data_IF_441645338964
#
_entry.id   IF_441645338964
#
_cell.length_a   1.000
_cell.length_b   1.000
_cell.length_c   1.000
_cell.angle_alpha   90.00
_cell.angle_beta   90.00
_cell.angle_gamma   90.00
#
_symmetry.space_group_name_H-M   'P 1'
#
loop_
_entity.id
_entity.type
_entity.pdbx_description
1 polymer ?
#
# COMPACT_ATOMS: atom_id res chain seq x y z
N UNK A 1 -11.47 -12.34 -19.38
CA UNK A 1 -10.11 -12.54 -18.43
C UNK A 1 -10.46 -12.64 -17.23
N UNK A 2 -9.98 -13.24 -16.44
CA UNK A 2 -10.46 -13.39 -14.82
C UNK A 2 -9.94 -12.26 -13.95
N UNK A 3 -10.44 -11.50 -13.33
CA UNK A 3 -10.33 -10.63 -12.58
C UNK A 3 -9.37 -11.45 -11.41
N UNK A 4 -7.96 -10.65 -10.67
CA UNK A 4 -7.06 -11.66 -9.98
C UNK A 4 -8.46 -11.87 -9.05
N UNK A 5 -8.67 -11.61 -8.63
CA UNK A 5 -9.68 -12.25 -7.20
C UNK A 5 -10.11 -13.11 -7.68
N UNK A 6 -11.42 -13.45 -8.72
CA UNK A 6 -11.81 -14.79 -8.76
C UNK A 6 -10.54 -15.97 -9.79
N UNK A 7 -9.79 -15.76 -10.03
CA UNK A 7 -8.48 -16.58 -10.33
C UNK A 7 -8.07 -16.56 -8.71
N UNK A 8 -7.56 -15.83 -8.32
CA UNK A 8 -7.24 -16.71 -6.59
C UNK A 8 -8.30 -17.46 -5.92
N UNK A 9 -9.69 -17.22 -5.91
CA UNK A 9 -10.76 -17.81 -5.55
C UNK A 9 -10.60 -19.47 -6.20
N UNK A 10 -10.36 -19.49 -7.69
CA UNK A 10 -10.36 -20.31 -8.23
C UNK A 10 -9.65 -21.31 -8.10
N UNK A 11 -8.56 -20.88 -7.53
CA UNK A 11 -6.89 -21.51 -7.56
C UNK A 11 -6.94 -21.82 -6.00
N UNK A 12 -8.21 -21.04 -5.37
CA UNK A 12 -7.68 -21.90 -3.67
C UNK A 12 -6.72 -20.60 -3.05
N UNK A 13 -6.44 -20.00 -3.82
CA UNK A 13 -5.49 -19.13 -2.97
C UNK A 13 -6.51 -18.07 -1.90
N UNK A 14 -6.15 -18.03 -0.29
CA UNK A 14 -6.76 -17.33 0.20
C UNK A 14 -6.36 -15.67 0.22
N UNK A 15 -8.04 -15.32 0.40
CA UNK A 15 -8.08 -13.29 0.17
C UNK A 15 -8.14 -13.24 1.46
N UNK A 16 -7.40 -12.33 1.72
CA UNK A 16 -7.33 -11.57 3.01
C UNK A 16 -7.30 -9.84 2.84
N UNK A 17 -8.43 -9.12 3.07
CA UNK A 17 -8.12 -7.88 3.18
C UNK A 17 -7.51 -6.96 4.42
N UNK A 18 -6.89 -6.00 4.14
CA UNK A 18 -6.32 -5.50 5.24
C UNK A 18 -6.34 -3.83 5.23
N UNK A 19 -6.41 -3.29 6.39
CA UNK A 19 -6.59 -1.82 6.37
C UNK A 19 -5.40 -0.87 6.53
N UNK A 20 -4.04 -2.14 6.56
CA UNK A 20 -2.75 -1.18 6.44
C UNK A 20 -2.76 -0.61 5.14
N UNK A 21 -3.22 -1.26 3.95
CA UNK A 21 -2.64 -1.67 2.48
C UNK A 21 -3.67 -0.52 2.33
N UNK A 22 -4.23 0.68 2.26
CA UNK A 22 -4.96 0.93 2.04
C UNK A 22 -4.58 2.80 1.32
N UNK A 23 -4.59 3.60 -0.07
CA UNK A 23 -4.23 4.39 -0.40
C UNK A 23 -4.05 5.64 0.92
N UNK A 24 -2.63 6.38 0.80
CA UNK A 24 -2.26 7.55 1.98
C UNK A 24 -3.36 8.41 1.96
N UNK A 25 -4.11 9.16 1.46
CA UNK A 25 -5.23 10.46 1.61
C UNK A 25 -6.46 9.67 2.54
N UNK A 26 -6.94 11.10 2.54
CA UNK A 26 -8.36 10.92 3.61
C UNK A 26 -9.57 11.65 2.02
N UNK A 27 -9.28 11.25 1.36
CA UNK A 27 -10.28 12.09 0.34
C UNK A 27 -10.74 10.89 -0.31
N UNK A 28 -12.29 11.30 -0.57
CA UNK A 28 -13.08 10.24 -0.36
C UNK A 28 -13.40 9.13 -1.43
N UNK A 29 -11.85 9.04 -2.36
CA UNK A 29 -12.05 8.11 -3.39
C UNK A 29 -10.87 7.32 -2.93
N UNK A 30 -9.91 7.50 -1.54
CA UNK A 30 -9.08 7.15 -1.04
C UNK A 30 -9.39 6.20 0.06
N UNK A 31 -10.47 6.75 0.75
CA UNK A 31 -11.09 5.98 1.75
C UNK A 31 -12.02 4.98 1.75
N UNK A 32 -12.26 3.75 1.92
CA UNK A 32 -12.58 2.53 2.14
C UNK A 32 -14.55 2.41 1.93
N UNK A 33 -15.18 2.10 2.50
CA UNK A 33 -16.33 1.65 2.74
C UNK A 33 -16.41 1.31 3.80
N UNK A 34 -17.44 1.17 5.15
CA UNK A 34 -17.66 0.00 6.24
C UNK A 34 -17.62 -1.33 5.72
N UNK A 35 -17.18 -2.43 6.65
CA UNK A 35 -16.91 -4.00 6.64
C UNK A 35 -18.63 -4.58 5.91
N UNK A 36 -19.19 -3.89 7.02
CA UNK A 36 -20.58 -4.27 6.77
C UNK A 36 -21.48 -3.79 5.57
N UNK A 37 -20.86 -3.18 4.48
CA UNK A 37 -21.64 -2.72 3.41
C UNK A 37 -20.84 -3.60 2.52
N UNK A 38 -19.41 -3.96 2.55
CA UNK A 38 -18.85 -4.66 1.84
C UNK A 38 -18.98 -6.17 1.42
N UNK A 39 -18.67 -6.43 2.93
CA UNK A 39 -18.79 -8.08 2.69
C UNK A 39 -20.02 -9.05 2.64
N UNK A 40 -20.86 -8.58 2.30
CA UNK A 40 -22.00 -9.56 1.63
C UNK A 40 -21.51 -9.26 0.04
N UNK A 41 -21.06 -8.57 -0.32
CA UNK A 41 -20.71 -8.25 -1.66
C UNK A 41 -19.73 -9.41 -2.30
N UNK A 42 -18.31 -9.36 -1.19
CA UNK A 42 -17.17 -10.12 -1.64
C UNK A 42 -17.43 -11.22 -0.30
N UNK A 43 -18.23 -12.21 -0.68
CA UNK A 43 -17.97 -13.42 0.43
C UNK A 43 -16.67 -14.05 0.50
N UNK A 44 -16.00 -14.25 -0.74
CA UNK A 44 -14.63 -14.64 -0.85
C UNK A 44 -13.66 -13.99 -0.11
N UNK A 45 -14.09 -13.22 0.42
CA UNK A 45 -12.85 -12.44 1.39
C UNK A 45 -12.66 -12.00 2.98
N UNK A 46 -11.94 -12.52 3.37
CA UNK A 46 -11.48 -12.77 4.63
C UNK A 46 -11.21 -11.56 4.89
N UNK A 47 -12.56 -10.44 5.83
CA UNK A 47 -12.75 -9.50 6.38
C UNK A 47 -11.96 -9.58 8.10
N UNK A 48 -12.11 -11.05 8.83
CA UNK A 48 -11.87 -10.86 10.04
C UNK A 48 -10.95 -10.54 10.99
N UNK A 49 -9.76 -10.02 10.24
CA UNK A 49 -8.59 -9.35 10.19
C UNK A 49 -8.99 -7.84 10.42
N UNK A 50 -9.24 -7.01 9.64
CA UNK A 50 -9.76 -5.51 9.09
C UNK A 50 -9.78 -5.13 10.75
N UNK A 51 -9.03 -3.87 10.99
CA UNK A 51 -9.23 -2.98 12.06
C UNK A 51 -10.55 -2.64 11.81
N UNK A 52 -11.50 -2.59 13.07
CA UNK A 52 -12.40 -2.30 13.22
C UNK A 52 -12.88 -0.32 13.42
N UNK A 53 -11.36 0.06 12.97
CA UNK A 53 -11.70 1.76 12.87
C UNK A 53 -11.78 1.99 11.57
N UNK A 54 -11.64 1.03 10.55
CA UNK A 54 -11.39 1.30 8.81
C UNK A 54 -12.79 1.64 8.85
N UNK A 55 -13.14 2.52 7.86
CA UNK A 55 -12.30 3.06 7.13
C UNK A 55 -11.68 4.86 7.48
N UNK A 56 -11.96 4.42 8.57
CA UNK A 56 -11.69 6.08 9.22
C UNK A 56 -10.30 6.39 9.36
N UNK A 57 -9.42 7.61 9.00
CA UNK A 57 -8.81 8.13 8.49
C UNK A 57 -8.35 9.72 9.22
N UNK A 58 -9.33 10.30 9.82
CA UNK A 58 -9.62 11.77 10.22
C UNK A 58 -9.98 11.74 12.18
N UNK A 59 -10.48 10.70 12.48
CA UNK A 59 -10.59 10.77 13.90
C UNK A 59 -9.64 10.01 15.03
N UNK A 60 -9.40 10.91 16.08
CA UNK A 60 -8.13 10.09 16.77
C UNK A 60 -8.13 9.30 16.59
N UNK A 61 -9.13 7.75 16.75
CA UNK A 61 -9.09 6.16 16.59
C UNK A 61 -8.41 5.73 15.47
N UNK A 62 -8.38 6.55 14.50
CA UNK A 62 -8.06 6.26 12.74
C UNK A 62 -6.82 7.16 12.91
N UNK A 63 -6.14 7.77 13.77
CA UNK A 63 -4.67 8.62 13.35
C UNK A 63 -3.30 7.90 12.73
N UNK A 64 -3.39 6.60 12.68
CA UNK A 64 -2.37 5.58 12.49
C UNK A 64 -3.04 5.22 11.01
N UNK A 65 -3.78 6.16 10.14
CA UNK A 65 -4.54 5.45 9.28
C UNK A 65 -4.38 7.19 8.65
N UNK A 66 -3.87 8.26 9.17
CA UNK A 66 -3.94 9.60 8.60
C UNK A 66 -2.77 9.88 7.97
N UNK A 67 -3.27 10.69 6.34
CA UNK A 67 -2.31 11.30 6.15
C UNK A 67 -1.32 12.18 6.22
N UNK A 68 -0.58 11.58 7.03
CA UNK A 68 0.60 11.90 7.62
C UNK A 68 2.04 11.04 7.61
N UNK A 69 3.09 11.95 7.02
CA UNK A 69 4.14 11.02 7.36
C UNK A 69 4.89 10.32 7.85
N UNK A 70 4.95 10.51 9.39
CA UNK A 70 5.19 9.62 10.70
C UNK A 70 4.35 8.48 10.61
N UNK A 71 2.88 8.78 10.57
CA UNK A 71 1.72 7.22 10.24
C UNK A 71 1.66 6.40 9.04
N UNK A 72 2.13 7.09 7.96
CA UNK A 72 2.06 6.15 6.80
C UNK A 72 3.71 5.71 7.10
N UNK A 73 4.80 6.38 7.26
CA UNK A 73 5.60 5.46 7.20
C UNK A 73 5.82 4.03 8.28
N UNK A 74 5.18 4.36 9.31
CA UNK A 74 5.34 3.51 10.97
C UNK A 74 4.36 2.63 9.93
N UNK A 75 2.89 2.47 9.01
CA UNK A 75 1.94 1.93 9.01
C UNK A 75 2.82 1.07 7.82
N UNK A 76 3.53 1.99 6.83
CA UNK A 76 4.44 0.52 5.77
C UNK A 76 5.51 -0.48 6.42
N UNK A 77 6.00 0.25 7.53
CA UNK A 77 7.13 -0.82 8.51
C UNK A 77 5.98 -1.69 8.99
N UNK A 78 5.20 -1.66 9.91
CA UNK A 78 4.01 -2.26 10.36
C UNK A 78 3.44 -3.35 9.36
N UNK A 79 3.08 -3.35 8.58
CA UNK A 79 2.46 -4.05 7.24
C UNK A 79 3.87 -4.91 6.43
N UNK A 80 5.15 -4.43 6.37
CA UNK A 80 6.13 -5.30 6.05
C UNK A 80 6.82 -6.19 7.30
N UNK A 81 6.51 -5.69 8.41
CA UNK A 81 6.70 -6.92 9.54
C UNK A 81 5.81 -7.82 9.70
N UNK A 82 4.54 -7.54 8.97
CA UNK A 82 3.59 -8.58 9.34
C UNK A 82 3.91 -9.49 8.25
N UNK A 83 4.00 -9.02 6.56
CA UNK A 83 4.52 -9.79 5.53
C UNK A 83 5.32 -10.59 6.02
N UNK A 84 6.54 -10.19 6.74
CA UNK A 84 8.03 -10.99 6.94
C UNK A 84 7.91 -12.04 7.84
N UNK A 85 7.13 -11.97 8.72
CA UNK A 85 6.75 -12.94 9.66
C UNK A 85 5.46 -14.46 9.04
N UNK A 86 4.99 -14.12 8.26
CA UNK A 86 4.22 -15.32 7.20
C UNK A 86 4.83 -16.29 6.76
N UNK A 87 4.36 -17.61 6.53
CA UNK A 87 4.65 -18.82 6.16
C UNK A 87 4.56 -18.75 4.99
N UNK A 88 4.28 -17.98 3.84
CA UNK A 88 3.67 -18.36 2.63
C UNK A 88 5.18 -17.41 2.00
N UNK A 89 5.40 -18.47 1.04
CA UNK A 89 6.72 -17.97 -0.15
C UNK A 89 6.46 -17.51 -0.67
N UNK A 90 5.36 -16.94 -1.42
CA UNK A 90 4.98 -15.70 -1.74
C UNK A 90 3.17 -14.94 -1.78
N UNK A 91 3.32 -13.92 -1.20
CA UNK A 91 2.05 -13.20 -0.72
C UNK A 91 2.32 -11.73 -2.02
N UNK A 92 0.98 -11.63 -2.57
CA UNK A 92 0.28 -10.85 -3.54
C UNK A 92 -0.38 -9.35 -2.67
N UNK A 93 0.08 -8.56 -2.96
CA UNK A 93 -0.85 -7.11 -2.22
C UNK A 93 -1.03 -6.20 -3.23
N UNK A 94 -2.65 -6.40 -3.20
CA UNK A 94 -3.22 -5.33 -3.80
C UNK A 94 -3.25 -4.06 -3.23
N UNK A 95 -2.97 -2.84 -3.43
CA UNK A 95 -3.09 -1.61 -3.14
C UNK A 95 -2.76 -0.18 -3.93
N UNK A 96 -2.86 0.74 -3.50
CA UNK A 96 -2.55 2.16 -4.32
C UNK A 96 -1.18 2.59 -4.63
N UNK A 97 -1.44 3.27 -5.34
CA UNK A 97 0.22 3.95 -5.94
C UNK A 97 0.62 4.85 -5.19
N UNK A 98 0.03 5.62 -4.74
CA UNK A 98 0.45 6.76 -3.61
C UNK A 98 1.27 6.33 -2.36
N UNK A 99 0.06 5.03 -1.88
CA UNK A 99 0.98 4.28 -0.69
C UNK A 99 2.35 3.76 -0.92
N UNK A 100 2.01 3.56 -1.95
CA UNK A 100 3.35 2.11 -2.12
C UNK A 100 4.51 3.04 -2.67
N UNK A 101 4.17 3.60 -3.28
CA UNK A 101 4.94 4.76 -4.32
C UNK A 101 5.42 5.55 -2.75
N UNK A 102 4.87 6.32 -1.91
CA UNK A 102 5.61 7.15 -1.20
C UNK A 102 5.95 6.68 -0.08
N UNK A 103 5.38 5.42 0.47
CA UNK A 103 5.34 4.93 1.96
C UNK A 103 6.32 3.52 2.09
N UNK A 104 6.50 2.81 0.84
CA UNK A 104 6.72 1.30 1.04
C UNK A 104 7.89 1.06 0.18
N UNK A 105 7.63 1.42 -1.26
CA UNK A 105 9.11 0.71 -2.28
C UNK A 105 9.61 1.70 -3.04
N UNK A 106 8.69 3.09 -3.03
CA UNK A 106 9.70 4.19 -4.31
C UNK A 106 9.01 4.21 -5.20
N UNK A 107 8.65 2.92 -5.87
CA UNK A 107 8.29 2.67 -7.35
C UNK A 107 7.00 2.71 -7.97
N UNK A 108 7.26 3.47 -9.20
CA UNK A 108 5.92 3.54 -9.65
C UNK A 108 5.04 2.63 -9.96
N UNK A 109 3.67 3.00 -9.76
CA UNK A 109 2.34 1.77 -10.17
C UNK A 109 1.52 2.52 -11.23
N UNK A 110 1.80 2.53 -12.53
CA UNK A 110 0.16 2.47 -13.07
C UNK A 110 -0.80 1.55 -13.14
N UNK A 111 -2.11 1.82 -13.65
CA UNK A 111 -2.88 1.40 -13.05
C UNK A 111 -2.40 -0.21 -13.81
N UNK A 112 -3.13 -1.30 -12.44
CA UNK A 112 -2.95 -2.96 -13.12
C UNK A 112 -1.80 -3.26 -13.07
N UNK A 113 -0.53 -2.72 -13.06
CA UNK A 113 0.72 -3.10 -12.81
C UNK A 113 1.25 -3.94 -11.41
N UNK A 114 2.45 -4.17 -11.66
CA UNK A 114 3.12 -5.16 -10.75
C UNK A 114 3.97 -4.88 -10.74
N UNK A 115 5.00 -5.42 -9.47
CA UNK A 115 5.97 -5.33 -9.04
C UNK A 115 6.91 -6.76 -8.39
N UNK A 116 7.83 -7.24 -8.42
CA UNK A 116 8.25 -8.29 -7.56
C UNK A 116 9.54 -8.11 -6.88
N UNK A 117 9.33 -8.17 -5.54
CA UNK A 117 10.32 -7.90 -4.71
C UNK A 117 10.18 -9.00 -3.60
N UNK A 118 11.92 -9.11 -3.14
CA UNK A 118 12.23 -9.59 -2.01
C UNK A 118 12.19 -8.86 -0.70
N UNK A 119 11.56 -9.29 0.94
CA UNK A 119 11.49 -8.96 1.59
C UNK A 119 12.54 -8.92 2.61
N UNK A 120 13.29 -7.68 3.09
CA UNK A 120 14.63 -8.53 4.06
C UNK A 120 14.56 -7.35 5.67
N UNK A 121 15.02 -8.37 6.48
CA UNK A 121 15.37 -7.68 7.71
C UNK A 121 16.49 -7.04 7.48
N UNK A 122 16.74 -5.43 8.21
CA UNK A 122 17.65 -4.81 8.38
C UNK A 122 17.72 -4.45 9.76
N UNK A 123 19.68 -4.98 10.17
CA UNK A 123 19.54 -4.20 11.64
C UNK A 123 19.97 -3.10 12.16
N UNK A 124 20.52 -2.74 11.33
CA UNK A 124 20.84 -1.15 11.24
C UNK A 124 20.33 0.10 10.79
N UNK A 125 18.95 0.71 11.35
CA UNK A 125 18.42 2.01 10.74
C UNK A 125 17.28 2.13 11.44
N UNK A 126 16.72 3.33 11.38
CA UNK A 126 15.32 3.48 11.98
C UNK A 126 14.51 2.59 11.34
N UNK A 127 14.46 2.05 9.97
CA UNK A 127 13.55 0.94 9.30
C UNK A 127 13.91 -0.18 9.83
N UNK A 128 13.24 -1.11 9.81
CA UNK A 128 13.45 -2.48 9.90
C UNK A 128 12.97 -3.49 8.73
N UNK A 129 12.36 -2.64 8.21
CA UNK A 129 12.31 -4.13 6.77
C UNK A 129 12.11 -3.08 5.99
N UNK A 130 12.86 -3.61 4.60
CA UNK A 130 12.80 -3.32 3.29
C UNK A 130 12.77 -3.97 2.11
N UNK A 131 12.46 -3.78 0.91
CA UNK A 131 11.91 -4.52 -0.18
C UNK A 131 13.19 -4.46 -1.67
N UNK A 132 13.43 -5.35 -1.70
CA UNK A 132 14.56 -5.38 -3.48
C UNK A 132 14.28 -5.86 -4.27
N UNK A 133 13.72 -5.17 -5.21
CA UNK A 133 12.62 -5.47 -6.42
C UNK A 133 13.62 -5.99 -7.55
N UNK A 134 13.07 -6.98 -7.81
CA UNK A 134 13.59 -7.98 -8.80
C UNK A 134 13.98 -7.50 -10.40
N UNK A 135 15.12 -7.61 -11.25
CA UNK A 135 15.48 -7.04 -12.17
C UNK A 135 14.40 -6.88 -13.13
N UNK A 136 13.20 -8.48 -13.09
CA UNK A 136 12.78 -9.16 -14.34
C UNK A 136 11.57 -7.56 -14.01
N UNK A 137 11.10 -7.15 -13.12
CA UNK A 137 10.30 -5.88 -13.01
C UNK A 137 10.71 -4.42 -12.90
N UNK A 138 11.74 -4.19 -12.27
CA UNK A 138 13.42 -3.09 -12.40
C UNK A 138 13.23 -2.42 -13.89
N UNK A 139 13.82 -3.23 -14.83
CA UNK A 139 14.15 -3.05 -16.17
C UNK A 139 13.33 -2.89 -16.91
N UNK A 140 11.90 -3.59 -16.77
CA UNK A 140 10.71 -3.75 -17.29
C UNK A 140 9.79 -2.53 -17.21
N UNK A 141 9.96 -1.06 -16.90
CA UNK A 141 8.71 -0.36 -16.47
C UNK A 141 7.76 -1.01 -15.63
N UNK A 142 8.10 -1.91 -14.67
CA UNK A 142 7.28 -2.50 -14.08
C UNK A 142 6.62 -4.06 -15.07
N UNK A 143 6.37 -4.89 -14.24
CA UNK A 143 5.46 -6.01 -14.75
C UNK A 143 4.64 -6.10 -16.07
N UNK A 144 3.66 -4.86 -16.21
CA UNK A 144 3.21 -4.54 -17.54
C UNK A 144 3.97 -3.67 -18.46
N UNK A 145 4.95 -2.93 -18.57
CA UNK A 145 5.91 -2.39 -19.66
C UNK A 145 5.75 -0.58 -19.79
N UNK A 146 4.61 -0.28 -18.51
CA UNK A 146 4.41 1.00 -18.94
C UNK A 146 4.07 2.36 -17.85
N UNK A 147 4.98 2.02 -16.37
CA UNK A 147 5.12 2.39 -15.01
C UNK A 147 6.87 2.92 -15.56
N UNK A 148 6.55 4.11 -14.68
CA UNK A 148 8.05 5.09 -15.17
C UNK A 148 9.33 4.06 -14.11
N UNK A 149 10.60 4.01 -14.22
CA UNK A 149 11.83 3.70 -13.85
C UNK A 149 12.39 4.45 -12.57
N UNK A 150 11.87 5.69 -12.70
CA UNK A 150 12.46 6.72 -11.63
C UNK A 150 12.21 6.20 -10.10
N UNK A 151 13.09 6.03 -9.15
CA UNK A 151 12.37 5.49 -7.64
C UNK A 151 12.63 7.08 -7.34
N UNK A 152 11.49 7.29 -6.35
CA UNK A 152 11.25 8.47 -5.50
C UNK A 152 11.98 8.24 -4.18
N UNK A 153 12.27 8.94 -3.51
CA UNK A 153 13.00 9.06 -2.21
C UNK A 153 11.62 8.37 -1.25
N UNK A 154 11.83 7.43 0.10
CA UNK A 154 10.48 7.03 0.80
C UNK A 154 10.38 7.92 1.84
N UNK A 155 9.04 8.65 1.73
CA UNK A 155 8.49 9.91 2.28
C UNK A 155 8.49 10.90 1.67
N UNK A 156 8.74 11.01 0.38
CA UNK A 156 8.94 12.49 -0.54
C UNK A 156 7.42 12.89 -0.29
N UNK A 157 7.16 14.07 -0.46
CA UNK A 157 6.14 15.12 -0.56
C UNK A 157 4.76 14.25 0.20
N UNK A 158 4.87 13.90 1.59
CA UNK A 158 3.99 13.49 2.57
C UNK A 158 3.96 14.36 3.79
N UNK A 159 2.64 14.99 3.94
CA UNK A 159 3.03 15.97 4.76
C UNK A 159 3.35 15.46 6.29
N UNK A 160 4.70 16.85 7.14
CA UNK A 160 4.86 16.38 8.24
C UNK A 160 3.58 16.34 9.33
N UNK A 161 2.44 17.08 8.98
CA UNK A 161 1.59 17.25 9.94
C UNK A 161 -0.03 17.53 9.00
N UNK A 162 -1.13 16.85 10.62
CA UNK A 162 -2.23 16.79 9.28
C UNK A 162 -3.03 17.47 8.69
N UNK A 163 -2.83 17.46 7.25
CA UNK A 163 -3.83 18.35 6.47
C UNK A 163 -5.50 18.44 6.73
N UNK A 164 -6.35 19.44 6.27
CA UNK A 164 -7.49 19.83 5.40
C UNK A 164 -7.87 18.36 4.73
N UNK A 165 -8.65 17.64 4.44
CA UNK A 165 -8.93 16.74 3.45
C UNK A 165 -8.83 16.74 2.19
N UNK A 166 -9.11 17.85 1.69
CA UNK A 166 -8.92 18.30 0.34
C UNK A 166 -7.37 18.94 -0.12
N UNK A 167 -6.42 19.21 0.79
CA UNK A 167 -5.52 19.61 0.58
C UNK A 167 -4.14 18.53 0.88
N UNK A 168 -3.36 19.41 -0.20
CA UNK A 168 -1.94 18.81 -0.25
C UNK A 168 -0.87 19.03 -0.47
N UNK A 169 0.35 18.35 0.10
CA UNK A 169 1.57 19.31 0.33
C UNK A 169 1.92 19.48 -1.24
N UNK A 170 3.31 20.75 -1.35
CA UNK A 170 3.54 20.78 -3.05
C UNK A 170 4.50 19.86 -3.31
N UNK A 171 4.59 19.19 -3.85
CA UNK A 171 5.22 18.22 -4.38
C UNK A 171 6.73 19.22 -4.22
N UNK A 172 7.97 18.80 -3.77
CA UNK A 172 9.42 19.09 -3.75
C UNK A 172 9.50 19.53 -5.58
N UNK A 173 10.85 20.06 -5.60
CA UNK A 173 11.26 20.52 -7.20
C UNK A 173 11.76 19.31 -7.77
N UNK A 174 11.16 18.78 -9.11
CA UNK A 174 11.62 17.91 -9.46
C UNK A 174 11.07 16.27 -8.98
N UNK A 175 9.87 16.68 -8.83
CA UNK A 175 8.99 14.95 -8.21
C UNK A 175 8.15 15.20 -8.92
N UNK A 176 8.00 13.95 -9.67
CA UNK A 176 6.57 14.01 -10.74
C UNK A 176 5.12 13.82 -9.80
N UNK A 177 4.15 14.56 -10.03
CA UNK A 177 2.89 14.05 -8.96
C UNK A 177 2.19 12.51 -9.68
N UNK A 178 1.51 12.25 -8.80
CA UNK A 178 1.00 10.92 -9.28
C UNK A 178 -0.37 11.13 -10.97
#
# INVERSE_FOLDING_TARGET
>A
MLALGDWAAEKGVPIQAHAGWQENSAKPCDTGSPIASVAAEFPKIDFSHVDPVWPDKTSPAGEKYSYVKKHLLARAQSNLEDLYNRPEKAIIVVSHSGFLRQAVTGDWYFNADYRIYDLVEIKDGADKFEVKQWDLTKSGHGGMGWSWDELVEIGVGLPEHALPPTDEEPLPSGVRPN
#
